data_IF_509706462054
#
_entry.id   IF_509706462054
#
_cell.length_a   1.000
_cell.length_b   1.000
_cell.length_c   1.000
_cell.angle_alpha   90.00
_cell.angle_beta   90.00
_cell.angle_gamma   90.00
#
_symmetry.space_group_name_H-M   'P 1'
#
loop_
_entity.id
_entity.type
_entity.pdbx_description
1 polymer ?
#
# COMPACT_ATOMS: atom_id res chain seq x y z
N UNK A 1 28.90 -59.79 -21.65
CA UNK A 1 27.97 -61.21 -20.57
C UNK A 1 26.62 -60.63 -20.77
N UNK A 2 26.04 -61.14 -20.73
CA UNK A 2 24.71 -61.75 -21.27
C UNK A 2 23.47 -61.42 -20.14
N UNK A 3 22.83 -60.92 -20.86
CA UNK A 3 20.92 -61.94 -21.38
C UNK A 3 20.05 -61.31 -20.41
N UNK A 4 18.80 -60.53 -20.73
CA UNK A 4 18.15 -61.14 -21.64
C UNK A 4 17.09 -61.20 -20.96
N UNK A 5 16.03 -60.90 -22.11
CA UNK A 5 14.27 -61.23 -21.65
C UNK A 5 13.36 -60.53 -20.89
N UNK A 6 12.95 -59.54 -21.18
CA UNK A 6 10.98 -59.71 -22.22
C UNK A 6 10.48 -60.95 -21.86
N UNK A 7 8.95 -60.38 -21.46
CA UNK A 7 7.98 -60.94 -21.62
C UNK A 7 6.66 -60.20 -21.58
N UNK A 8 5.91 -60.19 -22.81
CA UNK A 8 4.65 -59.50 -22.78
C UNK A 8 3.74 -60.57 -22.00
N UNK A 9 2.84 -60.22 -21.69
CA UNK A 9 1.23 -60.50 -21.56
C UNK A 9 -0.07 -59.56 -21.27
N UNK A 10 -0.11 -59.03 -22.36
CA UNK A 10 -1.70 -59.57 -23.18
C UNK A 10 -2.89 -58.60 -22.26
N UNK A 11 -3.64 -58.18 -22.86
CA UNK A 11 -5.07 -57.77 -23.23
C UNK A 11 -5.72 -58.67 -22.77
N UNK A 12 -6.79 -57.26 -21.99
CA UNK A 12 -7.98 -58.15 -21.78
C UNK A 12 -9.57 -56.63 -21.86
N UNK A 13 -9.91 -56.91 -23.18
CA UNK A 13 -11.61 -56.02 -23.34
C UNK A 13 -12.44 -56.56 -23.09
N UNK A 14 -13.41 -55.60 -22.43
CA UNK A 14 -14.85 -55.61 -22.34
C UNK A 14 -15.43 -55.31 -21.36
N UNK A 15 -16.93 -55.25 -21.49
CA UNK A 15 -17.84 -54.61 -22.44
C UNK A 15 -18.37 -53.40 -21.55
N UNK A 16 -19.53 -52.32 -22.32
CA UNK A 16 -20.26 -51.86 -22.37
C UNK A 16 -20.95 -52.00 -20.95
N UNK A 17 -21.20 -50.63 -20.81
CA UNK A 17 -22.22 -50.50 -19.44
C UNK A 17 -22.65 -49.15 -19.60
N UNK A 18 -23.50 -48.48 -20.26
CA UNK A 18 -24.87 -48.05 -19.67
C UNK A 18 -24.44 -46.50 -19.78
N UNK A 19 -24.98 -45.33 -20.43
CA UNK A 19 -24.97 -44.08 -20.95
C UNK A 19 -26.14 -43.60 -19.00
N UNK A 20 -25.08 -43.29 -18.06
CA UNK A 20 -26.11 -42.23 -17.53
C UNK A 20 -25.84 -41.21 -17.86
N UNK A 21 -27.39 -40.42 -18.35
CA UNK A 21 -27.00 -38.96 -18.60
C UNK A 21 -27.56 -38.47 -17.63
N UNK A 22 -26.38 -37.24 -16.79
CA UNK A 22 -26.52 -36.65 -15.97
C UNK A 22 -26.77 -35.21 -16.51
N UNK A 23 -27.93 -34.86 -16.41
CA UNK A 23 -28.51 -33.87 -16.52
C UNK A 23 -27.86 -33.00 -15.72
N UNK A 24 -26.90 -31.60 -16.57
CA UNK A 24 -26.27 -30.65 -15.38
C UNK A 24 -26.93 -29.42 -15.61
N UNK A 25 -28.13 -29.59 -13.92
CA UNK A 25 -28.66 -27.90 -14.05
C UNK A 25 -27.24 -27.35 -14.09
N UNK A 26 -27.49 -26.19 -15.19
CA UNK A 26 -26.95 -24.76 -14.49
C UNK A 26 -27.41 -24.04 -14.14
N UNK A 27 -27.23 -23.93 -12.61
CA UNK A 27 -27.59 -22.96 -12.12
C UNK A 27 -26.35 -22.09 -12.04
N UNK A 28 -26.69 -20.82 -13.13
CA UNK A 28 -26.46 -19.57 -13.16
C UNK A 28 -26.17 -18.97 -11.46
N UNK A 29 -25.61 -19.41 -10.45
CA UNK A 29 -25.04 -18.56 -9.40
C UNK A 29 -24.52 -17.22 -9.44
N UNK A 30 -25.50 -16.31 -9.87
CA UNK A 30 -25.04 -14.81 -9.75
C UNK A 30 -24.74 -14.41 -8.84
N UNK A 31 -23.24 -14.74 -8.92
CA UNK A 31 -22.28 -14.25 -7.33
C UNK A 31 -22.15 -12.92 -7.64
N UNK A 32 -22.86 -11.83 -7.29
CA UNK A 32 -23.16 -10.52 -7.13
C UNK A 32 -21.73 -10.53 -5.55
N UNK A 33 -20.71 -10.01 -7.06
CA UNK A 33 -19.28 -9.59 -5.66
C UNK A 33 -20.19 -8.38 -5.11
N UNK A 34 -20.28 -8.16 -3.97
CA UNK A 34 -20.60 -6.89 -2.76
C UNK A 34 -18.90 -7.37 -2.63
N UNK A 35 -18.72 -5.63 -4.03
CA UNK A 35 -17.03 -5.17 -4.00
C UNK A 35 -17.87 -4.20 -3.12
N UNK A 36 -17.19 -4.45 -1.40
CA UNK A 36 -17.21 -3.34 0.02
C UNK A 36 -16.45 -2.42 -0.68
N UNK A 37 -16.92 -0.95 -0.79
CA UNK A 37 -16.06 -0.17 -0.95
C UNK A 37 -14.99 0.03 0.24
N UNK A 38 -13.51 -0.91 -0.06
CA UNK A 38 -12.41 -0.68 0.06
C UNK A 38 -12.50 0.66 0.36
N UNK A 39 -12.35 1.21 2.01
CA UNK A 39 -11.75 2.75 2.28
C UNK A 39 -11.13 2.83 1.44
N UNK A 40 -11.56 4.04 0.45
CA UNK A 40 -10.89 4.95 -0.69
C UNK A 40 -9.18 5.50 -0.16
N UNK A 41 -8.02 4.76 -0.56
CA UNK A 41 -6.91 5.90 0.41
C UNK A 41 -6.89 6.99 0.16
N UNK A 42 -6.96 7.60 0.75
CA UNK A 42 -6.88 9.40 0.43
C UNK A 42 -5.69 9.76 -0.42
N UNK A 43 -5.96 10.38 -1.33
CA UNK A 43 -5.56 11.29 -2.53
C UNK A 43 -4.14 11.94 -1.95
N UNK A 44 -3.41 12.00 -2.92
CA UNK A 44 -2.26 13.01 -3.16
C UNK A 44 -3.27 14.70 -2.77
N UNK A 45 -3.97 14.55 -3.54
CA UNK A 45 -4.36 15.90 -4.27
C UNK A 45 -5.31 16.48 -2.53
N UNK A 46 -6.02 15.90 -1.77
CA UNK A 46 -6.84 15.85 -0.72
C UNK A 46 -5.95 16.36 0.33
N UNK A 47 -4.82 15.43 0.60
CA UNK A 47 -3.79 16.07 1.29
C UNK A 47 -2.98 17.09 1.61
N UNK A 48 -2.42 17.73 0.21
CA UNK A 48 -1.72 18.62 -0.28
C UNK A 48 -2.99 19.88 -0.34
N UNK A 49 -3.92 19.98 -0.26
CA UNK A 49 -5.36 20.87 -0.09
C UNK A 49 -4.95 20.98 1.26
N UNK A 50 -5.12 20.10 1.98
CA UNK A 50 -5.44 20.13 2.97
C UNK A 50 -4.38 20.95 4.09
N UNK A 51 -3.07 20.35 3.77
CA UNK A 51 -2.05 21.28 3.91
C UNK A 51 -2.03 22.66 3.80
N UNK A 52 -2.03 22.89 2.30
CA UNK A 52 -2.13 24.48 1.99
C UNK A 52 -3.07 25.44 2.45
N UNK A 53 -4.34 25.14 3.33
CA UNK A 53 -5.72 25.44 4.06
C UNK A 53 -4.90 25.56 5.34
N UNK A 54 -3.91 25.23 5.45
CA UNK A 54 -3.07 24.72 7.14
C UNK A 54 -2.23 26.09 7.45
N UNK A 55 -0.95 25.56 6.56
CA UNK A 55 0.40 26.35 6.30
C UNK A 55 -0.04 27.57 5.59
N UNK A 56 0.77 28.61 6.00
CA UNK A 56 0.97 29.71 5.21
C UNK A 56 2.00 29.36 3.73
N UNK A 57 1.23 30.45 2.77
CA UNK A 57 2.68 30.02 1.63
C UNK A 57 4.24 29.76 1.44
N UNK A 58 4.38 30.16 2.19
CA UNK A 58 5.99 30.10 2.24
C UNK A 58 6.09 28.82 3.32
N UNK A 59 5.53 28.04 4.10
CA UNK A 59 5.42 26.84 4.73
C UNK A 59 5.00 25.50 3.48
N UNK A 60 3.70 26.26 3.07
CA UNK A 60 3.53 25.38 2.09
C UNK A 60 4.24 24.71 1.05
N UNK A 61 4.95 25.67 0.71
CA UNK A 61 5.79 25.48 -0.70
C UNK A 61 6.94 24.39 0.31
N UNK A 62 7.75 24.98 1.45
CA UNK A 62 8.85 23.93 2.16
C UNK A 62 8.10 22.72 2.22
N UNK A 63 6.80 22.41 2.67
CA UNK A 63 6.14 21.20 3.25
C UNK A 63 6.40 20.28 1.26
N UNK A 64 5.79 20.95 0.62
CA UNK A 64 5.67 20.16 -0.98
C UNK A 64 6.95 19.49 -0.94
N UNK A 65 8.36 20.20 -0.76
CA UNK A 65 9.53 19.57 -1.35
C UNK A 65 9.94 18.12 -0.66
N UNK A 66 9.86 19.09 1.38
CA UNK A 66 10.07 18.39 2.08
C UNK A 66 9.68 17.42 2.24
N UNK A 67 8.15 17.14 2.27
CA UNK A 67 7.56 15.76 2.59
C UNK A 67 7.56 14.66 1.10
N UNK A 68 7.57 15.71 0.23
CA UNK A 68 7.65 14.99 -1.05
C UNK A 68 9.09 13.94 -1.15
N UNK A 69 9.97 14.11 -0.39
CA UNK A 69 11.64 13.58 -0.24
C UNK A 69 11.41 13.12 0.69
N UNK A 70 10.60 12.50 1.70
CA UNK A 70 10.07 11.67 3.02
C UNK A 70 9.40 10.99 2.88
N UNK A 71 8.61 10.86 1.71
CA UNK A 71 7.03 9.68 1.94
C UNK A 71 6.60 9.81 0.56
N UNK A 72 6.98 11.11 -0.30
CA UNK A 72 6.20 11.65 -1.68
C UNK A 72 4.44 11.83 -1.04
N UNK A 73 4.45 12.10 0.23
CA UNK A 73 3.46 12.43 1.02
C UNK A 73 2.55 11.58 0.90
N UNK A 74 3.23 9.92 1.14
CA UNK A 74 2.26 9.00 1.95
C UNK A 74 2.23 8.92 3.18
N UNK A 75 1.21 8.98 3.31
CA UNK A 75 0.57 8.81 4.94
C UNK A 75 0.93 7.32 5.59
N UNK A 76 0.85 6.24 4.50
CA UNK A 76 1.40 4.86 4.83
C UNK A 76 2.76 4.49 4.79
N UNK A 77 3.84 5.12 4.60
CA UNK A 77 4.98 5.08 4.16
C UNK A 77 5.46 4.63 5.13
N UNK A 78 6.40 3.52 5.58
CA UNK A 78 7.00 2.70 6.48
C UNK A 78 9.00 2.63 6.04
N UNK A 79 9.63 3.01 7.26
CA UNK A 79 11.01 3.22 6.64
C UNK A 79 11.28 2.43 8.75
N UNK A 80 11.54 1.39 9.07
CA UNK A 80 12.25 0.81 10.14
C UNK A 80 11.16 1.02 11.37
N UNK A 81 11.85 2.30 12.10
CA UNK A 81 10.84 2.93 13.38
C UNK A 81 9.98 4.53 13.08
N UNK A 82 10.51 4.99 11.33
CA UNK A 82 9.39 5.81 10.92
C UNK A 82 8.30 6.10 10.15
N UNK A 83 7.82 6.31 10.29
CA UNK A 83 6.41 6.60 9.70
C UNK A 83 5.65 7.55 9.27
N UNK A 84 4.67 7.63 7.95
CA UNK A 84 4.24 8.66 7.22
C UNK A 84 4.49 9.70 6.91
N UNK A 85 4.21 10.78 6.52
CA UNK A 85 4.24 11.82 5.65
C UNK A 85 5.88 12.70 6.04
N UNK A 86 5.89 12.68 6.93
CA UNK A 86 7.19 13.47 7.02
C UNK A 86 8.35 12.52 7.71
N UNK A 87 7.93 10.87 8.08
CA UNK A 87 8.65 10.09 8.36
C UNK A 87 8.99 10.63 9.80
N UNK A 88 8.43 10.72 10.81
CA UNK A 88 7.91 10.80 12.08
C UNK A 88 8.59 9.74 12.78
N UNK A 89 9.54 9.89 13.90
CA UNK A 89 9.95 9.25 14.52
C UNK A 89 8.82 8.51 15.63
N UNK A 90 7.52 8.04 15.75
CA UNK A 90 6.63 8.03 16.39
C UNK A 90 5.44 7.00 16.10
N UNK A 91 4.90 6.07 17.11
CA UNK A 91 3.97 5.39 17.30
C UNK A 91 2.86 5.97 17.12
N UNK A 92 2.29 7.04 17.27
CA UNK A 92 1.11 8.01 16.79
C UNK A 92 1.22 8.05 15.80
N UNK A 93 2.11 8.07 14.44
CA UNK A 93 2.58 8.44 12.73
C UNK A 93 1.95 7.38 12.28
N UNK A 94 1.78 5.95 12.99
CA UNK A 94 1.60 4.78 12.45
C UNK A 94 -0.22 4.45 12.33
N UNK A 95 -1.11 5.04 12.94
CA UNK A 95 -2.30 4.82 13.16
C UNK A 95 -3.06 6.42 13.33
N UNK A 96 -2.49 6.94 12.84
CA UNK A 96 -2.56 8.85 12.50
C UNK A 96 -3.32 8.94 10.99
N UNK A 97 -4.66 9.70 11.26
CA UNK A 97 -5.45 9.96 9.31
C UNK A 97 -4.37 11.52 9.18
N UNK A 98 -4.63 11.28 7.99
CA UNK A 98 -3.84 12.30 6.67
C UNK A 98 -3.70 13.90 7.46
N UNK A 99 -5.15 14.28 8.22
CA UNK A 99 -5.27 15.75 8.77
C UNK A 99 -4.21 15.47 10.17
N UNK A 100 -4.48 14.73 10.72
CA UNK A 100 -3.38 14.55 12.29
C UNK A 100 -1.71 14.52 11.87
N UNK A 101 -1.61 13.84 10.65
CA UNK A 101 -0.05 13.42 10.21
C UNK A 101 0.39 14.95 9.60
N UNK A 102 -0.64 15.82 8.93
CA UNK A 102 0.01 17.08 8.58
C UNK A 102 0.01 18.06 10.02
N UNK A 103 -0.74 17.92 10.57
CA UNK A 103 -1.11 19.09 11.99
C UNK A 103 0.43 18.27 12.82
N UNK A 104 1.00 16.89 12.87
CA UNK A 104 2.07 16.46 13.61
C UNK A 104 3.35 16.73 12.93
N UNK A 105 3.44 17.02 11.59
CA UNK A 105 4.84 17.22 10.92
C UNK A 105 4.85 18.62 11.15
N UNK A 106 3.84 19.36 10.85
CA UNK A 106 4.01 20.84 11.43
C UNK A 106 4.52 20.98 12.61
N UNK A 107 3.93 21.03 13.87
CA UNK A 107 4.18 20.83 14.76
C UNK A 107 5.58 19.96 15.33
N UNK A 108 6.08 18.96 14.57
CA UNK A 108 7.56 18.97 14.98
C UNK A 108 7.84 19.49 14.16
N UNK A 109 8.44 20.24 12.93
CA UNK A 109 9.22 20.82 12.11
C UNK A 109 9.46 22.33 13.21
N UNK A 110 8.08 22.61 13.71
CA UNK A 110 8.05 24.09 14.02
C UNK A 110 8.78 24.02 15.49
N UNK A 111 8.72 22.77 16.60
CA UNK A 111 9.07 22.88 18.40
C UNK A 111 10.64 22.52 17.51
N UNK A 112 10.94 21.81 16.43
CA UNK A 112 12.76 21.36 16.34
C UNK A 112 13.09 22.85 15.47
N UNK A 113 12.93 22.65 14.79
CA UNK A 113 13.39 24.01 13.41
C UNK A 113 13.11 25.49 13.60
N UNK A 114 11.65 25.42 14.17
CA UNK A 114 11.18 27.11 14.67
C UNK A 114 10.12 26.88 13.20
N UNK A 115 10.43 26.13 11.74
CA UNK A 115 9.75 26.46 11.20
C UNK A 115 10.11 25.15 9.77
N UNK A 116 8.51 24.86 8.69
CA UNK A 116 9.01 23.81 8.13
C UNK A 116 9.77 24.08 6.99
N UNK A 117 10.17 25.62 6.51
CA UNK A 117 11.21 25.91 5.41
C UNK A 117 12.62 25.90 6.38
N UNK A 118 12.93 26.29 8.10
CA UNK A 118 13.86 26.03 8.53
C UNK A 118 14.42 24.50 8.55
N UNK A 119 13.09 23.52 8.26
CA UNK A 119 13.76 22.01 8.80
C UNK A 119 14.04 21.82 7.00
N UNK A 120 13.19 22.52 6.27
CA UNK A 120 13.98 22.02 4.33
C UNK A 120 15.35 22.50 4.50
N UNK A 121 15.71 23.35 5.22
CA UNK A 121 17.39 24.21 4.81
C UNK A 121 18.02 22.91 5.60
N UNK A 122 17.52 22.81 7.11
CA UNK A 122 18.30 21.36 7.84
C UNK A 122 18.29 19.94 6.53
N UNK A 123 17.29 19.72 6.10
CA UNK A 123 17.16 18.63 5.54
C UNK A 123 18.45 18.87 4.59
N UNK A 124 18.25 19.72 3.76
CA UNK A 124 19.36 19.99 2.08
C UNK A 124 20.78 20.17 2.85
N UNK A 125 20.92 20.91 4.17
CA UNK A 125 22.50 20.50 4.03
C UNK A 125 22.79 19.21 4.97
N UNK A 126 22.20 18.27 5.63
CA UNK A 126 22.57 17.23 6.45
C UNK A 126 21.77 15.92 5.74
N UNK A 127 20.42 15.93 4.71
CA UNK A 127 20.10 14.87 4.13
C UNK A 127 19.33 13.89 4.87
N UNK A 128 18.47 14.75 6.32
CA UNK A 128 17.49 14.33 7.23
C UNK A 128 16.97 15.90 7.90
N UNK A 129 16.25 15.60 8.99
CA UNK A 129 15.27 16.52 9.70
C UNK A 129 14.53 15.69 10.61
#
# INVERSE_FOLDING_TARGET
MLDSIATMHSARQGPLGIARRCVVHLLAGLCLLLSSPGASAVDLKTIQSYAGHLLTPLEFSAALTLWTKESNWNIRARNNSHAGLCQGRSKYMMHANYRQQVRWCASYAYNRYGSIALALEHWRKYGWH
#
